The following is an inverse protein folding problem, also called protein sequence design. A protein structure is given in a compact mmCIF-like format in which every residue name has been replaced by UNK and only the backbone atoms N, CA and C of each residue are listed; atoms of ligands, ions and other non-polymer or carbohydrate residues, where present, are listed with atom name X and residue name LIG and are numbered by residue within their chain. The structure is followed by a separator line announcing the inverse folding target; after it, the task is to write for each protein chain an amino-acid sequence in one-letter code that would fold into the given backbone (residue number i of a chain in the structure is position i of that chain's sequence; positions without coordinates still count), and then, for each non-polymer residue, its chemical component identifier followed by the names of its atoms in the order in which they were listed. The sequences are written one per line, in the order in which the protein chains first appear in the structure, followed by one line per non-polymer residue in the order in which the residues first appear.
data_IF_130961233458
#
_entry.id   IF_130961233458
#
_cell.length_a   1.000
_cell.length_b   1.000
_cell.length_c   1.000
_cell.angle_alpha   90.00
_cell.angle_beta   90.00
_cell.angle_gamma   90.00
#
_symmetry.space_group_name_H-M   'P 1'
#
loop_
_entity.id
_entity.type
_entity.pdbx_description
1 polymer ?
#
# COMPACT_ATOMS: atom_id res chain seq x y z
N UNK A 1 -6.24 -55.06 -0.87
CA UNK A 1 -5.04 -54.82 -0.84
C UNK A 1 -3.67 -55.18 -1.90
N UNK A 2 -3.54 -53.90 -2.97
CA UNK A 2 -2.67 -53.26 -2.69
C UNK A 2 -3.16 -51.78 -2.86
N UNK A 3 -2.30 -50.91 -2.00
CA UNK A 3 -1.90 -49.46 -1.99
C UNK A 3 -1.71 -48.83 -3.24
N UNK A 4 -2.44 -47.39 -3.15
CA UNK A 4 -2.53 -46.60 -4.50
C UNK A 4 -0.89 -45.66 -4.09
N UNK A 5 -0.81 -44.73 -5.07
CA UNK A 5 0.19 -43.82 -5.61
C UNK A 5 -0.49 -42.56 -4.73
N UNK A 6 0.78 -41.74 -4.24
CA UNK A 6 0.60 -40.57 -4.40
C UNK A 6 0.16 -39.36 -5.30
N UNK A 7 -0.71 -38.80 -5.18
CA UNK A 7 -1.20 -37.54 -5.67
C UNK A 7 -0.21 -36.35 -4.97
N UNK A 8 0.67 -35.58 -5.74
CA UNK A 8 1.38 -34.44 -5.32
C UNK A 8 0.79 -33.34 -5.83
N UNK A 9 -0.38 -32.44 -5.09
CA UNK A 9 -0.56 -31.18 -4.48
C UNK A 9 0.31 -30.45 -3.95
N UNK A 10 1.11 -29.83 -4.65
CA UNK A 10 2.39 -28.59 -3.63
C UNK A 10 1.86 -27.22 -3.67
N UNK A 11 1.14 -27.02 -2.68
CA UNK A 11 0.53 -25.36 -2.53
C UNK A 11 1.78 -24.55 -1.67
N UNK A 12 2.51 -23.79 -2.39
CA UNK A 12 3.46 -23.32 -1.49
C UNK A 12 2.53 -22.23 -0.75
N UNK A 13 2.07 -22.05 0.12
CA UNK A 13 1.85 -20.77 1.24
C UNK A 13 2.59 -20.17 1.64
N UNK A 14 2.69 -19.24 1.21
CA UNK A 14 4.02 -17.83 1.69
C UNK A 14 3.06 -17.42 3.03
N UNK A 15 4.22 -18.48 4.17
CA UNK A 15 3.66 -17.80 5.38
C UNK A 15 4.17 -16.21 5.41
N UNK A 16 3.40 -14.94 5.75
CA UNK A 16 3.37 -13.91 6.45
C UNK A 16 3.75 -14.37 7.73
N UNK A 17 4.56 -14.71 8.39
CA UNK A 17 4.82 -14.58 9.78
C UNK A 17 3.94 -14.08 10.41
N UNK A 18 3.21 -14.24 11.09
CA UNK A 18 2.19 -13.57 12.16
C UNK A 18 3.13 -13.25 13.27
N UNK A 19 3.62 -11.99 13.12
CA UNK A 19 4.06 -11.66 15.08
C UNK A 19 2.85 -11.34 15.68
N UNK A 20 2.68 -12.38 16.19
CA UNK A 20 1.99 -12.38 17.88
C UNK A 20 2.23 -11.58 18.20
N UNK A 21 2.08 -10.05 18.07
CA UNK A 21 1.37 -9.10 19.06
C UNK A 21 0.43 -9.21 20.32
N UNK A 22 0.98 -9.90 20.65
CA UNK A 22 -0.13 -10.18 21.88
C UNK A 22 -0.70 -8.80 22.46
N UNK A 23 -1.05 -8.00 22.21
CA UNK A 23 -1.66 -6.37 22.67
C UNK A 23 -2.35 -6.08 22.88
N UNK A 24 -3.87 -6.39 23.41
CA UNK A 24 -5.53 -6.12 23.96
C UNK A 24 -4.75 -4.44 24.45
N UNK A 25 -4.58 -3.17 23.98
CA UNK A 25 -4.41 -2.13 24.30
C UNK A 25 -5.07 -1.61 24.55
N UNK A 26 -5.45 -1.23 25.59
CA UNK A 26 -7.20 -0.57 26.09
C UNK A 26 -6.55 0.93 25.64
N UNK A 27 -7.64 1.56 24.97
CA UNK A 27 -7.51 3.60 24.61
C UNK A 27 -6.78 4.33 25.67
N UNK A 28 -5.65 4.00 26.10
CA UNK A 28 -4.67 5.24 26.92
C UNK A 28 -4.13 5.82 25.71
N UNK A 29 -4.06 7.03 25.50
CA UNK A 29 -3.06 8.14 24.54
C UNK A 29 -1.93 7.61 25.12
N UNK A 30 -0.89 7.10 24.27
CA UNK A 30 0.28 7.13 24.42
C UNK A 30 0.82 8.09 23.49
N UNK A 31 1.47 8.73 24.69
CA UNK A 31 2.41 9.87 23.88
C UNK A 31 3.62 9.78 23.55
N UNK A 32 3.60 9.41 21.76
CA UNK A 32 4.86 9.40 21.40
C UNK A 32 5.77 10.44 21.47
N UNK A 33 6.93 10.15 22.59
CA UNK A 33 7.87 11.17 22.26
C UNK A 33 8.38 11.28 20.76
N UNK A 34 9.14 12.59 20.28
CA UNK A 34 9.15 12.70 19.35
C UNK A 34 10.45 13.87 19.29
N UNK A 35 11.72 13.13 18.78
CA UNK A 35 13.10 14.64 18.74
C UNK A 35 13.64 14.51 17.01
N UNK A 36 14.33 15.18 16.82
CA UNK A 36 15.10 15.43 15.49
C UNK A 36 16.24 15.97 15.62
N UNK A 37 17.01 15.31 14.94
CA UNK A 37 18.81 15.97 14.84
C UNK A 37 18.69 17.59 14.09
N UNK A 38 17.57 18.03 13.64
CA UNK A 38 17.18 19.30 13.64
C UNK A 38 15.85 19.51 13.58
N UNK A 39 15.83 20.63 14.60
CA UNK A 39 14.34 20.55 14.85
C UNK A 39 13.66 22.23 14.30
N UNK A 40 12.23 21.97 13.57
CA UNK A 40 11.14 23.26 13.39
C UNK A 40 10.41 23.07 13.78
N UNK A 41 10.59 24.07 15.33
CA UNK A 41 9.46 24.12 16.21
C UNK A 41 8.77 25.65 15.75
N UNK A 42 7.32 25.71 15.04
CA UNK A 42 6.99 26.72 15.10
C UNK A 42 7.73 27.71 14.49
N UNK A 43 9.02 27.78 13.69
CA UNK A 43 10.09 28.53 12.95
C UNK A 43 9.89 28.29 11.72
N UNK A 44 10.39 29.23 10.29
CA UNK A 44 10.52 28.90 9.41
C UNK A 44 12.10 28.30 9.29
N UNK A 45 12.50 27.39 8.24
CA UNK A 45 13.40 27.18 7.89
C UNK A 45 13.60 26.85 6.56
N UNK A 46 14.86 27.85 6.10
CA UNK A 46 15.03 27.17 4.40
C UNK A 46 16.63 26.82 4.39
N UNK A 47 16.91 25.69 3.63
CA UNK A 47 18.14 24.85 3.43
C UNK A 47 18.00 24.79 1.81
N UNK A 48 19.17 25.13 0.82
CA UNK A 48 19.76 24.72 -0.34
C UNK A 48 21.32 23.60 0.23
N UNK A 49 21.09 22.59 -0.45
CA UNK A 49 22.08 22.07 -0.44
C UNK A 49 22.67 21.31 0.76
N UNK A 50 23.69 20.95 0.95
CA UNK A 50 24.39 20.30 1.97
C UNK A 50 24.01 18.69 2.59
N UNK A 51 25.07 18.17 3.40
CA UNK A 51 24.42 16.76 3.78
C UNK A 51 23.85 16.67 5.80
N UNK A 52 22.41 16.18 5.55
CA UNK A 52 21.65 16.24 6.82
C UNK A 52 22.01 15.18 7.80
N UNK A 53 22.20 14.38 8.42
CA UNK A 53 22.21 13.12 9.52
C UNK A 53 21.80 12.83 10.55
N UNK A 54 21.05 11.97 11.09
CA UNK A 54 21.15 11.62 12.17
C UNK A 54 21.42 9.95 12.09
N UNK A 55 22.54 9.78 13.06
CA UNK A 55 22.91 7.99 14.01
C UNK A 55 22.43 8.05 15.07
N UNK A 56 21.60 8.45 15.57
CA UNK A 56 21.24 8.20 17.12
C UNK A 56 20.17 7.51 16.75
N UNK A 57 19.53 6.08 17.44
CA UNK A 57 18.67 5.68 17.57
C UNK A 57 17.09 6.70 17.93
N UNK A 58 15.73 6.47 17.20
CA UNK A 58 14.91 6.54 17.68
C UNK A 58 14.60 8.41 17.66
N UNK A 59 15.52 8.87 16.82
CA UNK A 59 16.12 10.17 16.37
C UNK A 59 15.75 10.79 15.10
N UNK A 60 14.57 11.23 15.14
CA UNK A 60 14.55 11.99 13.05
C UNK A 60 15.49 12.86 12.67
N UNK A 61 15.78 13.03 11.30
CA UNK A 61 17.01 13.64 11.04
C UNK A 61 16.26 15.20 11.03
N UNK A 62 15.27 15.50 10.22
CA UNK A 62 14.32 16.95 10.61
C UNK A 62 12.99 16.64 11.06
N UNK A 63 12.83 17.23 12.27
CA UNK A 63 11.72 16.99 13.13
C UNK A 63 10.93 17.89 12.17
N UNK A 64 9.62 18.37 11.95
CA UNK A 64 8.81 20.19 11.77
C UNK A 64 7.70 19.80 12.72
N UNK A 65 7.17 20.41 13.44
CA UNK A 65 6.09 20.91 14.56
C UNK A 65 5.50 21.95 14.72
N UNK A 66 4.34 22.40 15.41
CA UNK A 66 4.00 23.88 16.21
C UNK A 66 3.73 24.68 14.99
N UNK A 67 3.69 24.40 13.50
CA UNK A 67 3.48 25.40 12.60
C UNK A 67 4.66 25.73 11.87
N UNK A 68 6.14 24.71 12.17
CA UNK A 68 6.79 25.06 11.55
C UNK A 68 7.04 24.76 10.01
N UNK A 69 7.69 25.38 9.52
CA UNK A 69 7.93 25.62 7.88
C UNK A 69 9.34 25.39 7.38
N UNK A 70 9.60 23.74 6.90
CA UNK A 70 10.60 23.62 6.13
C UNK A 70 10.87 23.37 4.60
N UNK A 71 11.88 23.98 4.35
CA UNK A 71 11.96 24.19 2.79
C UNK A 71 13.49 23.42 2.37
N UNK A 72 13.69 22.57 2.01
CA UNK A 72 14.66 21.82 0.97
C UNK A 72 15.01 22.10 -0.09
N UNK A 73 15.67 22.14 -0.17
CA UNK A 73 16.58 21.90 -2.02
C UNK A 73 17.76 21.32 -2.13
N UNK A 74 18.02 20.88 -2.97
CA UNK A 74 18.97 20.12 -3.65
C UNK A 74 19.73 19.53 -2.31
N UNK A 75 19.07 19.28 -1.37
CA UNK A 75 20.08 18.59 0.04
C UNK A 75 20.09 17.30 -0.45
N UNK A 76 20.77 16.76 0.50
CA UNK A 76 20.83 15.24 1.09
C UNK A 76 20.85 14.68 2.41
N UNK A 77 19.76 13.79 2.83
CA UNK A 77 19.27 13.55 4.04
C UNK A 77 19.05 12.30 4.38
N UNK A 78 20.37 12.07 5.30
CA UNK A 78 20.74 10.56 5.78
C UNK A 78 20.34 10.25 7.29
N UNK A 79 19.89 8.78 7.49
CA UNK A 79 19.31 8.14 8.64
C UNK A 79 20.04 6.94 8.68
N UNK A 80 20.67 6.36 9.83
CA UNK A 80 21.15 5.76 10.09
C UNK A 80 21.11 4.75 11.62
N UNK A 81 20.62 5.38 12.02
CA UNK A 81 20.62 4.64 13.70
C UNK A 81 18.86 3.83 13.41
N UNK A 82 19.20 2.99 14.60
CA UNK A 82 18.19 1.85 13.89
C UNK A 82 16.90 2.51 15.15
N UNK A 83 15.81 1.96 14.96
CA UNK A 83 14.30 2.45 15.51
C UNK A 83 14.53 1.12 17.32
N UNK A 84 14.03 1.35 17.93
CA UNK A 84 13.60 0.70 19.19
C UNK A 84 12.39 0.22 19.33
N UNK A 85 11.29 0.94 18.48
CA UNK A 85 10.44 0.36 18.18
C UNK A 85 9.43 0.06 16.87
N UNK A 86 9.19 -0.41 16.60
CA UNK A 86 8.54 -0.51 14.80
C UNK A 86 6.96 0.02 15.70
N UNK A 87 6.14 -0.32 16.13
CA UNK A 87 4.96 0.65 16.13
C UNK A 87 5.04 1.99 15.88
N UNK A 88 5.99 2.93 16.44
CA UNK A 88 6.26 4.05 16.97
C UNK A 88 7.10 4.01 15.86
N UNK A 89 7.71 3.53 14.81
CA UNK A 89 8.15 4.57 13.34
C UNK A 89 6.92 4.30 12.75
N UNK A 90 6.27 3.63 12.50
CA UNK A 90 4.98 2.77 11.40
C UNK A 90 3.86 3.81 11.73
N UNK A 91 3.83 4.41 13.47
CA UNK A 91 1.91 5.06 13.68
C UNK A 91 2.62 6.38 13.94
N UNK A 92 3.45 6.94 14.26
CA UNK A 92 4.10 7.81 14.55
C UNK A 92 5.26 9.04 13.85
N UNK A 93 5.99 8.44 13.12
CA UNK A 93 7.36 8.27 12.43
C UNK A 93 8.03 8.62 13.09
N UNK A 94 8.34 8.14 14.19
CA UNK A 94 9.53 8.14 15.09
C UNK A 94 10.51 7.24 13.90
N UNK A 95 12.20 7.95 14.22
CA UNK A 95 13.10 7.65 13.50
C UNK A 95 13.39 7.88 11.96
N UNK A 96 12.49 8.40 11.23
CA UNK A 96 12.23 8.95 10.09
C UNK A 96 13.48 9.91 9.76
N UNK A 97 13.48 9.73 7.88
CA UNK A 97 14.45 11.12 8.23
C UNK A 97 13.94 12.40 7.85
N UNK A 98 12.63 12.68 7.82
CA UNK A 98 11.77 13.49 7.46
C UNK A 98 10.35 13.55 8.01
N UNK A 99 10.59 13.95 9.16
CA UNK A 99 8.88 13.72 10.05
C UNK A 99 8.19 15.43 9.83
N UNK A 100 6.80 15.63 9.75
CA UNK A 100 6.24 16.63 9.86
C UNK A 100 4.79 16.21 10.87
N UNK A 101 4.74 16.94 11.91
CA UNK A 101 3.45 16.99 12.51
C UNK A 101 2.37 18.02 12.94
N UNK A 102 1.70 17.85 12.92
CA UNK A 102 0.77 18.84 13.18
C UNK A 102 -0.34 19.65 12.46
N UNK A 103 -1.27 20.30 12.35
CA UNK A 103 -1.55 20.91 11.89
C UNK A 103 -1.09 22.26 11.90
N UNK A 104 -0.60 22.61 10.50
CA UNK A 104 0.26 23.93 10.13
C UNK A 104 1.41 24.12 9.87
N UNK A 105 1.95 22.77 10.50
CA UNK A 105 3.16 21.91 10.22
C UNK A 105 3.40 21.75 8.39
N UNK A 106 4.36 22.24 7.73
CA UNK A 106 4.93 21.74 6.71
C UNK A 106 6.28 21.65 6.51
N UNK A 107 6.58 21.05 5.04
CA UNK A 107 7.89 20.37 4.28
C UNK A 107 7.44 20.45 3.17
N UNK A 108 8.79 21.59 2.88
CA UNK A 108 8.71 21.82 0.82
C UNK A 108 10.06 20.72 0.63
N UNK A 109 9.79 19.93 -0.76
CA UNK A 109 11.18 19.14 -0.90
C UNK A 109 11.40 19.08 -2.26
N UNK A 110 12.53 19.64 -2.67
CA UNK A 110 12.18 20.06 -4.20
C UNK A 110 14.42 19.52 -4.49
N UNK A 111 14.58 18.62 -5.33
CA UNK A 111 15.81 18.08 -5.84
C UNK A 111 16.47 17.36 -4.96
N UNK A 112 15.55 16.95 -3.57
CA UNK A 112 16.65 16.39 -2.77
C UNK A 112 16.92 14.70 -2.46
N UNK A 113 17.74 14.36 -2.02
CA UNK A 113 17.85 12.93 -1.75
C UNK A 113 17.90 12.68 -0.71
N UNK A 114 17.16 11.41 -0.38
CA UNK A 114 16.99 10.74 0.96
C UNK A 114 17.73 8.99 1.02
N UNK A 115 18.12 9.31 1.74
CA UNK A 115 18.92 7.13 2.34
C UNK A 115 18.45 7.11 3.53
N UNK A 116 18.23 6.20 3.97
CA UNK A 116 17.66 5.15 5.55
C UNK A 116 18.24 4.19 5.56
N UNK A 117 19.15 3.17 6.31
CA UNK A 117 20.25 2.52 6.26
C UNK A 117 19.90 1.85 7.85
N UNK A 118 18.72 2.18 8.20
CA UNK A 118 18.36 1.55 9.89
C UNK A 118 16.80 1.11 9.86
N UNK A 119 16.68 0.22 11.07
CA UNK A 119 15.54 -0.31 11.47
C UNK A 119 14.24 0.65 11.10
N UNK A 120 13.25 0.88 10.66
CA UNK A 120 12.39 1.24 11.28
C UNK A 120 12.16 2.89 10.83
N UNK A 121 13.32 3.04 9.90
CA UNK A 121 13.65 4.82 9.10
C UNK A 121 12.90 4.76 7.73
N UNK A 122 11.58 5.18 7.98
CA UNK A 122 10.97 5.83 6.61
C UNK A 122 11.87 7.45 6.30
N UNK A 123 11.34 7.24 5.06
CA UNK A 123 12.32 8.74 4.30
C UNK A 123 11.34 9.52 4.67
N UNK A 124 10.51 9.65 3.96
CA UNK A 124 9.52 11.13 4.72
C UNK A 124 7.97 10.27 5.03
N UNK A 125 7.92 11.37 6.04
CA UNK A 125 6.65 11.28 6.78
C UNK A 125 6.04 12.32 7.50
N UNK A 126 4.30 12.33 7.09
CA UNK A 126 3.76 13.30 7.77
C UNK A 126 2.33 12.54 8.47
N UNK A 127 2.14 13.12 9.86
CA UNK A 127 1.55 12.91 10.79
C UNK A 127 0.21 14.16 11.06
N UNK A 128 -0.19 13.51 11.92
CA UNK A 128 -1.60 14.28 12.73
C UNK A 128 -1.68 15.84 11.77
N UNK A 129 -2.70 15.76 10.33
CA UNK A 129 -2.61 16.48 9.73
C UNK A 129 -0.98 17.67 9.40
N UNK A 130 0.12 17.21 9.63
CA UNK A 130 1.14 17.79 8.90
C UNK A 130 1.21 17.21 7.52
N UNK A 131 1.57 18.17 6.48
CA UNK A 131 1.63 18.30 5.30
C UNK A 131 3.44 18.38 4.85
N UNK A 132 3.18 17.69 3.56
CA UNK A 132 4.53 17.73 2.93
C UNK A 132 4.19 17.68 1.44
N UNK A 133 5.43 18.68 0.78
CA UNK A 133 5.09 18.56 -0.65
C UNK A 133 6.51 18.50 -1.38
N UNK A 134 6.52 17.56 -2.35
CA UNK A 134 7.56 16.81 -2.90
C UNK A 134 8.16 17.55 -4.47
N UNK A 135 9.10 17.49 -5.02
CA UNK A 135 9.04 17.90 -6.53
C UNK A 135 10.69 17.25 -6.76
N UNK A 136 10.81 16.14 -7.64
CA UNK A 136 11.80 15.51 -8.53
C UNK A 136 12.64 14.95 -7.22
N UNK A 137 12.67 14.18 -5.94
CA UNK A 137 13.50 14.01 -5.06
C UNK A 137 13.60 11.98 -5.51
N UNK A 138 14.85 11.91 -5.08
CA UNK A 138 14.98 10.48 -5.13
C UNK A 138 15.06 9.96 -3.54
N UNK A 139 14.69 8.92 -3.07
CA UNK A 139 14.37 7.95 -1.53
C UNK A 139 15.12 6.72 -2.37
N UNK A 140 15.81 6.39 -0.94
CA UNK A 140 16.43 4.75 -0.68
C UNK A 140 16.02 4.44 0.58
N UNK A 141 15.36 3.22 0.77
CA UNK A 141 15.37 2.46 2.05
C UNK A 141 16.32 1.18 1.95
N UNK A 142 16.97 0.96 2.68
CA UNK A 142 17.39 -0.78 2.87
C UNK A 142 17.53 -1.82 3.95
N UNK A 143 16.52 -1.35 4.88
CA UNK A 143 15.71 -1.80 6.12
C UNK A 143 14.53 -2.08 6.57
N UNK A 144 14.13 -3.05 7.43
CA UNK A 144 12.35 -3.36 7.70
C UNK A 144 11.93 -1.87 8.18
N UNK A 145 10.65 -2.17 7.93
CA UNK A 145 9.55 -1.01 8.61
C UNK A 145 10.21 0.15 8.06
N UNK A 146 10.99 0.43 6.71
CA UNK A 146 11.26 1.93 6.61
C UNK A 146 11.05 1.91 5.10
N UNK A 147 9.61 2.58 5.19
CA UNK A 147 8.88 3.09 3.86
C UNK A 147 9.31 4.25 3.01
N UNK A 148 9.08 4.61 1.97
CA UNK A 148 9.27 5.87 1.14
C UNK A 148 8.82 7.41 1.66
N UNK A 149 7.55 6.69 0.94
CA UNK A 149 6.54 8.31 1.51
C UNK A 149 5.28 7.83 2.72
N UNK A 150 5.91 7.89 3.55
CA UNK A 150 4.53 7.69 4.80
C UNK A 150 3.59 8.09 5.53
N UNK A 151 2.43 8.44 5.59
CA UNK A 151 1.28 8.91 6.29
C UNK A 151 0.39 8.44 7.37
N UNK A 152 -0.09 8.93 7.67
CA UNK A 152 -0.80 8.50 9.17
C UNK A 152 -1.40 9.68 10.12
N UNK A 153 -2.57 9.33 10.88
CA UNK A 153 -3.44 10.34 10.75
C UNK A 153 -3.96 11.81 11.05
N UNK A 154 -4.40 11.78 9.18
CA UNK A 154 -4.71 12.87 8.64
C UNK A 154 -3.49 13.75 8.33
N UNK A 155 -2.62 12.77 8.02
CA UNK A 155 -1.27 13.52 7.25
C UNK A 155 -1.01 13.28 6.09
N UNK A 156 -0.85 14.51 4.91
CA UNK A 156 -0.94 14.32 3.63
C UNK A 156 0.36 14.78 2.86
N UNK A 157 0.56 14.04 2.07
CA UNK A 157 1.92 14.46 1.18
C UNK A 157 1.65 14.30 -0.63
N UNK A 158 1.63 15.24 -1.07
CA UNK A 158 1.77 15.41 -2.37
C UNK A 158 2.93 15.38 -2.95
N UNK A 159 3.30 14.66 -4.04
CA UNK A 159 4.99 14.86 -4.48
C UNK A 159 4.17 14.35 -6.32
N UNK A 160 5.37 15.07 -6.57
CA UNK A 160 5.57 14.91 -8.22
C UNK A 160 7.37 14.46 -8.45
N UNK A 161 6.99 13.49 -9.68
CA UNK A 161 8.65 13.33 -10.27
C UNK A 161 9.58 12.33 -9.19
N UNK A 162 8.78 11.73 -8.78
CA UNK A 162 9.57 10.98 -7.37
C UNK A 162 10.31 9.17 -8.38
N UNK A 163 11.74 9.19 -7.41
CA UNK A 163 12.28 7.56 -7.51
C UNK A 163 12.80 7.26 -6.26
N UNK A 164 11.82 6.21 -5.96
CA UNK A 164 11.56 5.66 -4.69
C UNK A 164 11.92 4.46 -4.87
N UNK A 165 12.95 3.86 -4.05
CA UNK A 165 13.13 2.44 -3.77
C UNK A 165 13.45 2.33 -2.53
N UNK A 166 12.59 1.17 -2.08
CA UNK A 166 12.70 0.12 -0.83
C UNK A 166 13.25 -0.98 -0.72
N UNK A 167 13.76 -1.21 0.18
CA UNK A 167 14.38 -3.12 0.48
C UNK A 167 14.20 -2.98 2.17
N UNK A 168 13.56 -4.34 2.35
CA UNK A 168 13.06 -4.79 3.78
C UNK A 168 11.86 -5.48 3.50
N UNK A 169 11.76 -5.61 4.87
CA UNK A 169 10.25 -6.32 4.88
C UNK A 169 9.15 -5.41 5.31
N UNK A 170 8.13 -5.30 4.81
CA UNK A 170 7.10 -4.39 5.47
C UNK A 170 7.58 -3.08 5.02
N UNK A 171 8.14 -3.19 3.94
CA UNK A 171 9.04 -1.27 3.12
C UNK A 171 8.02 -0.96 1.91
N UNK A 172 6.85 0.05 1.99
CA UNK A 172 6.51 -0.15 0.51
C UNK A 172 6.93 1.20 0.53
N UNK A 173 6.69 1.67 -1.23
CA UNK A 173 7.38 2.80 -1.53
C UNK A 173 6.14 4.18 -1.31
N UNK A 174 5.01 3.55 -1.17
CA UNK A 174 3.78 4.51 -0.78
C UNK A 174 2.91 3.75 0.01
N UNK A 175 2.99 4.20 1.53
CA UNK A 175 2.31 3.67 2.59
C UNK A 175 1.36 4.86 3.39
N UNK A 176 0.56 4.45 3.87
CA UNK A 176 -0.29 4.88 4.60
C UNK A 176 -0.37 3.88 5.79
N UNK A 177 -0.50 4.24 7.25
CA UNK A 177 -0.77 3.78 8.08
C UNK A 177 -2.33 4.42 8.88
N UNK A 178 -2.70 3.89 10.05
CA UNK A 178 -3.96 4.67 10.87
C UNK A 178 -4.49 6.11 10.53
N UNK A 179 -5.80 5.92 10.53
CA UNK A 179 -6.49 7.52 10.47
C UNK A 179 -6.13 8.18 9.32
N UNK A 180 -6.57 7.45 8.59
CA UNK A 180 -6.83 8.02 6.92
C UNK A 180 -5.81 9.29 6.76
N UNK A 181 -4.70 9.10 6.16
CA UNK A 181 -4.27 9.92 5.81
C UNK A 181 -4.15 9.89 3.94
N UNK A 182 -3.06 10.99 3.67
CA UNK A 182 -3.88 10.81 2.07
C UNK A 182 -2.38 11.57 1.51
N UNK A 183 -1.94 10.48 -0.17
CA UNK A 183 -0.95 10.79 -0.75
C UNK A 183 -1.25 10.65 -2.02
N UNK A 184 -0.45 11.86 -2.71
CA UNK A 184 -0.93 11.72 -4.01
C UNK A 184 0.20 11.87 -4.91
N UNK A 185 0.28 10.94 -5.69
CA UNK A 185 1.40 10.83 -6.64
C UNK A 185 1.30 11.34 -8.00
N UNK A 186 2.02 12.51 -8.70
CA UNK A 186 2.28 12.56 -10.10
C UNK A 186 3.35 12.26 -10.71
N UNK A 187 3.11 13.04 -11.89
CA UNK A 187 4.31 12.53 -13.47
C UNK A 187 5.52 11.48 -13.22
N UNK A 188 6.30 11.83 -13.97
CA UNK A 188 6.86 10.43 -14.38
C UNK A 188 7.93 10.06 -13.05
N UNK A 189 6.80 9.21 -12.45
CA UNK A 189 7.38 8.33 -11.09
C UNK A 189 8.32 7.75 -11.18
N UNK A 190 9.14 6.96 -10.32
CA UNK A 190 9.88 5.39 -10.85
C UNK A 190 9.44 4.68 -9.14
N UNK A 191 8.82 3.60 -8.99
CA UNK A 191 8.78 3.21 -7.74
C UNK A 191 9.02 1.48 -7.51
N UNK A 192 10.39 1.24 -6.86
CA UNK A 192 10.93 -0.27 -6.52
C UNK A 192 10.68 -0.51 -5.24
N UNK A 193 9.95 -1.91 -4.72
CA UNK A 193 10.02 -1.97 -3.72
C UNK A 193 10.25 -3.28 -3.86
N UNK A 194 11.63 -3.85 -2.74
CA UNK A 194 12.07 -5.30 -2.50
C UNK A 194 11.85 -6.09 -0.95
N UNK A 195 11.20 -6.93 -1.04
CA UNK A 195 11.33 -7.59 0.30
C UNK A 195 9.85 -8.51 0.69
N UNK A 196 9.29 -9.29 1.89
CA UNK A 196 8.01 -9.70 2.09
C UNK A 196 7.39 -8.69 2.64
N UNK A 197 6.47 -8.54 2.27
CA UNK A 197 4.83 -7.51 3.12
C UNK A 197 5.47 -5.64 2.54
N UNK A 198 6.04 -5.83 1.23
CA UNK A 198 6.77 -4.82 0.51
C UNK A 198 6.06 -4.41 -0.87
N UNK A 199 5.13 -4.18 -0.73
CA UNK A 199 4.05 -3.61 -1.98
C UNK A 199 4.91 -2.45 -2.69
N UNK A 200 4.15 -1.97 -4.00
CA UNK A 200 4.27 -0.67 -4.52
C UNK A 200 3.54 0.31 -3.33
N UNK A 201 2.52 -0.16 -3.07
CA UNK A 201 1.21 0.75 -2.55
C UNK A 201 0.79 -0.05 -1.39
N UNK A 202 1.05 0.09 -0.51
CA UNK A 202 0.21 -0.04 0.71
C UNK A 202 -0.46 0.67 1.67
N UNK A 203 -2.34 0.66 1.68
CA UNK A 203 -2.89 1.70 1.92
C UNK A 203 -3.99 1.49 3.10
N UNK A 204 -4.11 2.01 4.35
CA UNK A 204 -4.95 2.33 5.61
C UNK A 204 -5.41 3.82 5.30
N UNK A 205 -5.59 4.37 4.34
CA UNK A 205 -6.06 5.69 4.20
C UNK A 205 -6.24 6.06 2.47
N UNK A 206 -5.97 6.62 1.49
CA UNK A 206 -6.51 7.36 0.89
C UNK A 206 -5.02 7.50 0.01
N UNK A 207 -4.68 6.51 -1.09
CA UNK A 207 -3.53 7.17 -2.09
C UNK A 207 -3.98 7.07 -3.59
N UNK A 208 -3.47 8.11 -4.10
CA UNK A 208 -3.51 8.41 -5.87
C UNK A 208 -2.42 8.27 -6.51
N UNK A 209 -2.13 7.73 -7.19
CA UNK A 209 -1.10 7.80 -7.99
C UNK A 209 -1.29 7.87 -9.72
N UNK A 210 -0.45 8.77 -10.56
CA UNK A 210 -0.86 9.05 -11.93
C UNK A 210 0.17 9.14 -12.47
N UNK A 211 0.80 8.52 -13.92
CA UNK A 211 1.79 8.10 -14.46
C UNK A 211 3.13 7.60 -14.19
N UNK A 212 3.25 7.01 -12.80
CA UNK A 212 4.13 6.11 -12.80
C UNK A 212 4.72 4.60 -13.06
N UNK A 213 5.87 4.23 -12.86
CA UNK A 213 5.88 2.83 -13.53
C UNK A 213 6.92 2.34 -12.16
N UNK A 214 6.55 0.74 -11.99
CA UNK A 214 7.56 0.31 -10.69
C UNK A 214 6.97 -1.12 -10.64
N UNK A 215 7.97 -1.32 -9.84
CA UNK A 215 8.56 -3.15 -9.88
C UNK A 215 8.58 -3.47 -8.11
N UNK A 216 7.73 -4.35 -8.04
CA UNK A 216 7.75 -4.63 -6.45
C UNK A 216 8.13 -6.56 -7.07
N UNK A 217 9.07 -6.08 -5.63
CA UNK A 217 9.83 -8.06 -5.61
C UNK A 217 9.80 -8.63 -4.64
N UNK A 218 8.96 -9.18 -4.14
CA UNK A 218 9.27 -10.31 -3.29
C UNK A 218 7.46 -9.90 -2.15
N UNK A 219 6.55 -9.22 -2.96
CA UNK A 219 4.86 -8.92 -2.66
C UNK A 219 4.06 -8.57 -3.54
N UNK A 220 3.03 -7.90 -3.93
CA UNK A 220 2.17 -7.78 -4.42
C UNK A 220 2.47 -6.31 -5.31
N UNK A 221 1.36 -6.19 -5.92
CA UNK A 221 1.61 -4.71 -6.38
C UNK A 221 1.04 -3.52 -5.30
N UNK A 222 0.19 -3.57 -5.43
CA UNK A 222 -1.10 -3.26 -4.18
C UNK A 222 -2.24 -3.88 -3.05
N UNK A 223 -1.98 -3.41 -1.87
CA UNK A 223 -2.64 -3.51 -0.78
C UNK A 223 -3.73 -2.96 -0.32
N UNK A 224 -4.62 -2.99 -0.36
CA UNK A 224 -5.88 -2.10 0.66
C UNK A 224 -5.92 -2.91 2.07
N UNK A 225 -6.09 -1.92 3.32
CA UNK A 225 -6.78 -2.71 4.44
C UNK A 225 -7.97 -1.97 4.85
N UNK A 226 -8.89 -2.45 4.98
CA UNK A 226 -10.18 -2.07 5.50
C UNK A 226 -10.54 -0.67 4.39
N UNK A 227 -11.57 0.28 5.10
CA UNK A 227 -11.99 1.11 4.38
C UNK A 227 -11.55 2.42 3.76
N UNK A 228 -10.45 1.67 3.07
CA UNK A 228 -9.12 2.54 2.55
C UNK A 228 -9.61 2.56 1.08
N UNK A 229 -8.28 3.19 0.28
CA UNK A 229 -8.76 3.66 -0.99
C UNK A 229 -7.17 3.46 -1.77
N UNK A 230 -7.06 3.15 -3.02
CA UNK A 230 -5.92 3.04 -4.01
C UNK A 230 -6.16 3.35 -4.98
N UNK A 231 -6.25 4.70 -6.00
CA UNK A 231 -6.86 4.78 -7.05
C UNK A 231 -5.36 5.11 -8.25
N UNK A 232 -5.45 4.60 -9.14
CA UNK A 232 -4.21 4.56 -10.31
C UNK A 232 -4.75 4.80 -11.26
N UNK A 233 -3.73 6.61 -11.89
CA UNK A 233 -4.15 6.60 -13.66
C UNK A 233 -3.15 6.65 -14.72
N UNK A 234 -3.27 5.94 -15.84
CA UNK A 234 -1.98 5.88 -16.55
C UNK A 234 -0.32 5.38 -15.95
N UNK A 235 -0.68 4.44 -15.15
CA UNK A 235 0.41 3.58 -14.02
C UNK A 235 0.73 2.33 -15.29
N UNK A 236 1.96 2.06 -15.31
CA UNK A 236 2.59 0.39 -15.26
C UNK A 236 3.42 -0.44 -13.81
N UNK A 237 2.47 -0.98 -13.59
CA UNK A 237 2.92 -1.72 -12.18
C UNK A 237 3.28 -3.06 -12.22
N UNK A 238 4.56 -3.56 -11.86
CA UNK A 238 4.73 -5.00 -11.78
C UNK A 238 4.79 -5.52 -10.60
N UNK A 239 4.59 -6.98 -10.35
CA UNK A 239 4.87 -8.26 -9.32
C UNK A 239 5.48 -9.28 -10.00
N UNK A 240 6.81 -9.29 -9.56
CA UNK A 240 7.44 -10.47 -10.01
C UNK A 240 6.98 -11.79 -9.12
N UNK A 241 6.48 -11.78 -8.05
CA UNK A 241 6.53 -13.18 -7.21
C UNK A 241 5.35 -13.57 -6.56
N UNK A 242 4.38 -12.54 -6.53
CA UNK A 242 3.28 -12.95 -5.74
C UNK A 242 1.77 -12.55 -6.13
N UNK A 243 0.42 -11.79 -5.74
CA UNK A 243 -0.47 -11.47 -6.24
C UNK A 243 -0.51 -10.35 -6.90
N UNK A 244 -1.64 -9.71 -7.57
CA UNK A 244 -1.82 -8.44 -8.84
C UNK A 244 -2.23 -7.68 -7.47
N UNK A 245 -2.73 -8.03 -6.69
CA UNK A 245 -4.11 -7.06 -5.51
C UNK A 245 -4.56 -7.81 -5.00
N UNK A 246 -4.40 -6.92 -3.32
CA UNK A 246 -5.30 -7.45 -1.90
C UNK A 246 -5.75 -6.80 -1.55
N UNK A 247 -7.04 -6.94 -1.50
CA UNK A 247 -7.99 -6.28 -0.53
C UNK A 247 -8.91 -6.96 0.65
N UNK A 248 -7.99 -6.48 1.77
CA UNK A 248 -8.16 -7.19 3.02
C UNK A 248 -8.86 -6.26 4.62
N UNK A 249 -9.78 -7.04 5.38
CA UNK A 249 -9.27 -6.51 6.75
C UNK A 249 -8.41 -6.88 7.65
N UNK A 250 -7.56 -6.62 8.32
CA UNK A 250 -6.60 -7.23 9.64
C UNK A 250 -7.39 -6.93 10.97
N UNK A 251 -7.34 -7.98 11.76
CA UNK A 251 -7.19 -7.15 13.51
C UNK A 251 -7.06 -6.38 14.02
N UNK A 252 -6.44 -5.24 13.41
CA UNK A 252 -5.77 -4.04 13.72
C UNK A 252 -6.95 -2.75 14.43
N UNK A 253 -6.52 -1.89 14.91
CA UNK A 253 -7.66 -1.21 15.05
C UNK A 253 -8.53 -0.27 13.96
N UNK A 254 -7.85 0.35 12.98
CA UNK A 254 -8.59 0.97 12.23
C UNK A 254 -10.19 -0.03 11.49
N UNK A 255 -9.49 -1.45 11.79
CA UNK A 255 -11.23 -1.77 11.40
C UNK A 255 -12.44 -2.09 12.92
N UNK A 256 -11.85 -1.59 13.71
CA UNK A 256 -12.85 -1.30 15.15
C UNK A 256 -14.35 0.19 14.84
N UNK A 257 -13.56 0.80 13.89
CA UNK A 257 -14.22 1.77 13.83
C UNK A 257 -15.53 1.49 13.49
N UNK A 258 -16.39 2.27 14.13
CA UNK A 258 -17.59 1.46 14.06
C UNK A 258 -18.48 1.79 12.88
N UNK A 259 -17.90 2.53 11.91
CA UNK A 259 -18.41 2.88 10.45
C UNK A 259 -16.96 2.11 9.05
N UNK A 260 -16.63 0.73 9.73
CA UNK A 260 -16.23 0.05 9.10
C UNK A 260 -16.99 -0.49 7.81
N UNK A 261 -18.31 -0.75 8.17
CA UNK A 261 -19.56 -1.67 7.68
C UNK A 261 -20.24 -0.89 6.87
N UNK A 262 -20.09 0.64 6.95
CA UNK A 262 -20.68 2.03 6.17
C UNK A 262 -19.89 2.44 5.00
N UNK A 263 -18.39 2.38 5.44
CA UNK A 263 -17.81 2.75 4.06
C UNK A 263 -16.67 1.64 3.15
N UNK A 264 -16.94 0.94 2.00
CA UNK A 264 -15.90 -0.19 1.73
C UNK A 264 -14.78 0.52 0.89
N UNK A 265 -13.75 -0.53 1.43
CA UNK A 265 -12.58 -0.36 0.20
C UNK A 265 -12.74 0.18 -1.13
N UNK A 266 -11.69 0.88 -1.73
CA UNK A 266 -12.37 1.01 -3.05
C UNK A 266 -10.83 0.94 -4.17
N UNK A 267 -10.76 0.40 -4.89
CA UNK A 267 -10.03 0.78 -5.81
C UNK A 267 -10.21 0.63 -7.46
N UNK A 268 -9.50 1.59 -7.75
CA UNK A 268 -9.75 2.52 -8.86
C UNK A 268 -8.47 2.57 -9.81
N UNK A 269 -8.56 1.43 -11.56
CA UNK A 269 -7.91 1.85 -11.83
C UNK A 269 -7.90 1.97 -13.12
N UNK A 270 -7.38 3.09 -14.13
CA UNK A 270 -7.65 3.80 -15.11
C UNK A 270 -6.41 3.73 -15.70
N UNK A 271 -6.66 3.60 -17.03
CA UNK A 271 -5.59 3.43 -18.64
C UNK A 271 -4.53 3.06 -17.89
N UNK A 272 -4.32 1.45 -16.92
CA UNK A 272 -3.26 0.96 -16.44
C UNK A 272 -3.01 -0.20 -16.98
N UNK A 273 -1.93 -0.40 -16.46
CA UNK A 273 -0.83 -1.79 -16.92
C UNK A 273 -0.56 -2.11 -15.67
N UNK A 274 -1.02 -3.31 -15.24
CA UNK A 274 -1.00 -4.42 -14.02
C UNK A 274 -0.65 -5.46 -14.31
N UNK A 275 0.63 -6.18 -13.99
CA UNK A 275 1.49 -7.82 -13.96
C UNK A 275 1.73 -8.25 -13.02
N UNK A 276 1.08 -9.46 -13.03
CA UNK A 276 1.48 -10.15 -11.66
C UNK A 276 1.60 -11.39 -12.06
N UNK A 277 3.21 -11.64 -11.71
CA UNK A 277 4.17 -12.79 -12.37
C UNK A 277 3.90 -14.40 -11.18
N UNK A 278 3.50 -13.97 -10.13
CA UNK A 278 3.27 -14.43 -9.30
C UNK A 278 2.20 -16.09 -9.50
N UNK A 279 2.00 -16.73 -8.44
CA UNK A 279 0.56 -18.06 -8.70
C UNK A 279 -0.40 -17.50 -8.18
N UNK A 280 -0.66 -16.54 -7.27
CA UNK A 280 -1.50 -15.89 -6.99
C UNK A 280 -2.98 -15.23 -7.57
N UNK A 281 -4.19 -14.71 -7.04
CA UNK A 281 -4.90 -14.36 -7.75
C UNK A 281 -4.59 -12.80 -8.49
N UNK A 282 -5.16 -12.26 -9.79
CA UNK A 282 -5.00 -11.34 -10.00
C UNK A 282 -5.38 -10.10 -8.64
N UNK A 283 -6.28 -10.50 -8.17
CA UNK A 283 -7.68 -9.50 -7.53
C UNK A 283 -7.87 -10.76 -6.36
N UNK A 284 -7.13 -10.18 -5.30
CA UNK A 284 -7.57 -11.09 -4.28
C UNK A 284 -8.38 -10.53 -2.80
N UNK A 285 -9.32 -10.72 -2.27
CA UNK A 285 -10.42 -10.33 -1.22
C UNK A 285 -10.55 -10.86 -0.20
N UNK A 286 -10.69 -10.56 0.67
CA UNK A 286 -10.59 -11.32 2.20
C UNK A 286 -11.02 -10.39 3.32
N UNK A 287 -11.85 -11.35 4.06
CA UNK A 287 -12.87 -10.66 5.65
C UNK A 287 -12.79 -9.22 4.94
N UNK A 288 -13.76 -8.87 3.75
CA UNK A 288 -13.83 -7.51 3.81
C UNK A 288 -15.06 -7.16 2.70
N UNK A 289 -15.86 -5.40 2.91
CA UNK A 289 -16.60 -5.81 1.84
C UNK A 289 -15.66 -4.50 0.83
N UNK A 290 -15.87 -4.75 -0.66
CA UNK A 290 -14.55 -3.60 -1.49
C UNK A 290 -15.78 -3.36 -3.04
N UNK A 291 -15.13 -2.12 -3.74
CA UNK A 291 -15.88 -2.22 -4.90
C UNK A 291 -14.27 -2.00 -5.34
N UNK A 292 -14.28 -2.59 -6.72
CA UNK A 292 -13.03 -2.24 -7.73
C UNK A 292 -13.71 -1.91 -8.98
N UNK A 293 -13.24 -0.64 -9.81
CA UNK A 293 -13.24 -0.89 -10.49
C UNK A 293 -12.22 -0.54 -11.61
N UNK A 294 -12.10 -1.06 -13.06
CA UNK A 294 -10.91 -1.20 -13.58
C UNK A 294 -11.65 -0.53 -15.28
N UNK A 295 -11.21 0.34 -15.84
CA UNK A 295 -11.82 0.88 -17.29
C UNK A 295 -10.19 1.27 -18.06
N UNK A 296 -10.18 0.71 -19.43
CA UNK A 296 -9.41 0.90 -20.18
C UNK A 296 -8.26 0.65 -19.89
N UNK A 297 -7.80 -0.43 -19.24
CA UNK A 297 -6.40 -1.42 -18.55
C UNK A 297 -6.78 -2.65 -19.04
N UNK A 298 -4.98 -3.06 -18.75
CA UNK A 298 -4.89 -4.09 -18.93
C UNK A 298 -4.05 -4.86 -17.37
N UNK A 299 -5.50 -5.66 -17.30
CA UNK A 299 -4.32 -7.07 -15.81
C UNK A 299 -4.21 -8.30 -16.56
N UNK A 300 -2.65 -8.40 -16.19
CA UNK A 300 -1.89 -9.66 -17.00
C UNK A 300 -1.04 -10.28 -15.39
N UNK A 301 -1.32 -11.56 -16.62
CA UNK A 301 -1.44 -12.97 -15.08
C UNK A 301 -0.82 -14.02 -15.82
N UNK A 302 -0.39 -14.93 -15.11
CA UNK A 302 0.06 -16.33 -15.69
C UNK A 302 -1.55 -17.33 -16.02
N UNK A 303 -1.90 -17.54 -17.03
CA UNK A 303 -2.91 -18.06 -17.43
C UNK A 303 -3.51 -19.29 -16.45
N UNK A 304 -2.65 -19.59 -15.35
CA UNK A 304 -2.77 -20.85 -14.33
C UNK A 304 -3.36 -20.19 -13.05
N UNK A 305 -3.54 -18.76 -13.03
CA UNK A 305 -4.16 -18.18 -12.13
C UNK A 305 -5.44 -16.98 -12.24
N UNK A 306 -6.14 -17.34 -10.91
CA UNK A 306 -7.03 -16.82 -11.26
C UNK A 306 -7.50 -14.85 -11.49
N UNK A 307 -8.30 -14.48 -12.38
CA UNK A 307 -8.63 -13.10 -12.47
C UNK A 307 -9.30 -12.33 -10.93
N UNK A 308 -9.85 -13.17 -10.08
CA UNK A 308 -10.81 -12.05 -8.91
C UNK A 308 -10.94 -14.12 -8.33
N UNK A 309 -10.38 -13.53 -7.11
CA UNK A 309 -10.97 -14.77 -5.90
C UNK A 309 -11.20 -13.93 -4.83
N UNK A 310 -12.31 -14.57 -4.39
CA UNK A 310 -13.11 -14.05 -3.35
C UNK A 310 -12.93 -15.34 -1.95
N UNK A 311 -11.87 -15.28 -0.67
CA UNK A 311 -12.04 -16.37 0.15
C UNK A 311 -11.84 -15.62 1.15
N UNK A 312 -12.30 -16.81 2.33
CA UNK A 312 -12.07 -16.38 3.73
C UNK A 312 -10.48 -17.02 3.76
N UNK A 313 -10.08 -16.29 5.09
CA UNK A 313 -8.69 -16.75 5.08
C UNK A 313 -8.54 -16.30 6.61
N UNK A 314 -6.53 -16.14 7.22
CA UNK A 314 -6.74 -16.14 8.32
C UNK A 314 -6.88 -14.47 9.43
N UNK A 315 -7.94 -13.63 8.41
CA UNK A 315 -8.21 -12.36 9.13
C UNK A 315 -9.90 -12.68 9.31
N UNK A 316 -10.02 -12.15 10.25
CA UNK A 316 -11.14 -11.67 11.39
C UNK A 316 -11.66 -12.97 12.23
N UNK A 317 -13.25 -13.06 12.23
CA UNK A 317 -14.02 -14.06 12.75
C UNK A 317 -14.25 -15.48 12.31
N UNK A 318 -13.59 -16.95 11.97
CA UNK A 318 -13.61 -17.80 11.33
C UNK A 318 -15.83 -17.86 11.03
N UNK A 319 -16.02 -18.09 9.99
CA UNK A 319 -17.00 -18.10 9.43
C UNK A 319 -17.97 -16.97 8.93
N UNK A 320 -17.29 -15.84 9.23
CA UNK A 320 -17.72 -14.69 8.80
C UNK A 320 -16.44 -13.91 8.25
N UNK A 321 -15.82 -14.39 8.20
CA UNK A 321 -14.66 -13.88 7.47
C UNK A 321 -14.05 -13.36 5.63
N UNK A 322 -15.00 -13.96 4.92
CA UNK A 322 -15.39 -14.13 3.79
C UNK A 322 -14.99 -12.66 2.80
N UNK A 323 -14.60 -12.69 1.85
CA UNK A 323 -14.50 -11.53 0.49
C UNK A 323 -15.69 -11.58 0.29
N UNK A 324 -16.17 -9.94 0.22
CA UNK A 324 -17.62 -9.42 -1.10
C UNK A 324 -16.90 -7.96 -1.55
N UNK A 325 -17.40 -8.52 -2.64
CA UNK A 325 -16.84 -7.25 -3.92
C UNK A 325 -18.07 -7.04 -4.71
N UNK A 326 -18.08 -5.65 -4.65
CA UNK A 326 -18.60 -5.17 -6.34
C UNK A 326 -17.92 -4.94 -7.36
N UNK A 327 -17.85 -5.53 -8.16
CA UNK A 327 -16.51 -5.53 -9.44
C UNK A 327 -17.26 -4.59 -10.70
N UNK A 328 -16.55 -3.74 -11.23
CA UNK A 328 -16.75 -3.08 -12.66
C UNK A 328 -15.61 -2.89 -13.78
N UNK A 329 -15.37 -3.96 -14.75
CA UNK A 329 -14.62 -4.03 -15.81
C UNK A 329 -15.32 -3.11 -17.08
N UNK A 330 -14.58 -2.09 -17.63
CA UNK A 330 -14.84 -1.45 -18.43
C UNK A 330 -14.18 -0.65 -19.63
N UNK A 331 -14.18 -1.28 -20.94
CA UNK A 331 -13.61 -1.27 -22.47
C UNK A 331 -12.09 -2.10 -21.70
N UNK A 332 -12.31 -3.22 -21.12
CA UNK A 332 -11.04 -4.00 -20.59
C UNK A 332 -11.03 -5.46 -21.71
N UNK A 333 -9.65 -6.12 -21.71
CA UNK A 333 -9.45 -7.44 -22.20
C UNK A 333 -8.57 -8.13 -20.97
N UNK A 334 -9.35 -9.02 -20.69
CA UNK A 334 -8.78 -9.79 -19.43
C UNK A 334 -9.35 -11.48 -19.84
N UNK A 335 -8.47 -11.91 -19.31
CA UNK A 335 -8.66 -13.34 -19.00
C UNK A 335 -8.49 -13.99 -17.24
N UNK A 336 -9.09 -14.91 -17.61
CA UNK A 336 -9.04 -16.36 -16.27
C UNK A 336 -10.34 -16.19 -15.08
N UNK A 337 -10.15 -17.32 -14.29
CA UNK A 337 -11.19 -17.85 -13.57
C UNK A 337 -11.82 -16.50 -12.43
N UNK A 338 -12.67 -16.84 -12.09
CA UNK A 338 -13.63 -15.67 -11.13
C UNK A 338 -14.39 -16.87 -9.90
N UNK A 339 -13.87 -16.80 -8.94
CA UNK A 339 -14.38 -17.94 -7.98
C UNK A 339 -14.84 -17.12 -6.50
N UNK A 340 -15.82 -17.97 -5.34
CA UNK A 340 -15.82 -17.36 -4.61
C UNK A 340 -16.04 -18.47 -3.85
N UNK A 341 -15.57 -19.01 -2.34
CA UNK A 341 -15.48 -19.31 -1.56
C UNK A 341 -17.15 -19.68 -0.52
N UNK A 342 -17.29 -20.47 -0.02
CA UNK A 342 -18.98 -20.58 0.63
C UNK A 342 -19.59 -19.41 1.59
N UNK A 343 -18.87 -18.78 2.00
CA UNK A 343 -19.03 -17.72 2.82
C UNK A 343 -18.54 -15.75 2.02
N UNK A 344 -18.29 -15.99 0.63
CA UNK A 344 -17.74 -14.89 0.08
C UNK A 344 -19.14 -14.61 -1.21
N UNK A 345 -18.71 -13.37 -1.93
CA UNK A 345 -19.74 -13.36 -2.98
C UNK A 345 -19.18 -11.76 -4.02
N UNK A 346 -19.67 -12.54 -4.80
CA UNK A 346 -19.10 -10.91 -6.20
C UNK A 346 -20.00 -10.90 -6.95
N UNK A 347 -20.24 -9.65 -7.42
CA UNK A 347 -21.05 -9.29 -8.30
C UNK A 347 -19.81 -8.51 -9.50
N UNK A 348 -19.97 -8.96 -10.79
CA UNK A 348 -19.16 -8.37 -11.71
C UNK A 348 -19.78 -7.76 -13.07
N UNK A 349 -19.62 -6.15 -13.15
CA UNK A 349 -20.41 -5.76 -14.32
C UNK A 349 -19.32 -5.44 -15.65
N UNK A 350 -19.78 -6.03 -16.61
CA UNK A 350 -18.95 -5.90 -18.01
C UNK A 350 -19.21 -5.04 -18.71
N UNK A 351 -18.85 -3.31 -18.66
CA UNK A 351 -19.10 -2.68 -19.41
C UNK A 351 -18.50 -2.25 -20.38
N UNK A 352 -19.08 -1.56 -21.44
CA UNK A 352 -18.25 -0.43 -22.64
C UNK A 352 -17.35 -1.74 -23.49
N UNK A 353 -17.68 -2.95 -24.16
CA UNK A 353 -17.15 -3.51 -24.75
C UNK A 353 -15.84 -4.46 -24.19
N UNK A 354 -15.89 -4.78 -23.06
CA UNK A 354 -14.94 -5.84 -21.73
C UNK A 354 -14.96 -6.64 -22.66
N UNK A 355 -14.01 -7.59 -22.55
CA UNK A 355 -13.80 -9.01 -23.05
C UNK A 355 -12.89 -10.19 -21.78
N UNK A 356 -13.65 -11.10 -21.66
CA UNK A 356 -13.11 -11.44 -20.38
C UNK A 356 -12.98 -13.28 -21.30
N UNK A 357 -12.05 -14.01 -21.36
CA UNK A 357 -11.80 -15.16 -21.72
C UNK A 357 -10.92 -16.01 -21.01
N UNK A 358 -11.44 -17.67 -21.19
CA UNK A 358 -10.85 -18.32 -20.14
C UNK A 358 -11.55 -18.86 -18.85
N UNK A 359 -13.00 -18.03 -18.76
CA UNK A 359 -13.43 -17.78 -17.55
C UNK A 359 -14.02 -18.79 -17.17
N UNK A 360 -13.30 -19.83 -15.94
CA UNK A 360 -14.39 -20.24 -15.21
C UNK A 360 -14.98 -20.01 -13.92
N UNK A 361 -16.43 -19.34 -14.25
CA UNK A 361 -17.02 -18.75 -12.72
C UNK A 361 -17.46 -19.90 -11.92
N UNK A 362 -17.37 -19.74 -10.72
CA UNK A 362 -17.63 -20.48 -9.93
C UNK A 362 -18.24 -19.76 -8.06
N UNK A 363 -19.24 -20.61 -7.77
CA UNK A 363 -19.22 -20.37 -6.22
C UNK A 363 -20.49 -19.12 -5.94
N UNK A 364 -20.46 -18.21 -5.07
CA UNK A 364 -21.03 -16.91 -5.09
C UNK A 364 -20.82 -15.81 -6.42
N UNK A 365 -20.36 -16.06 -7.18
CA UNK A 365 -20.13 -14.88 -8.47
C UNK A 365 -20.92 -14.63 -9.40
N UNK A 366 -21.33 -13.61 -9.49
CA UNK A 366 -22.84 -13.38 -10.25
C UNK A 366 -22.25 -12.11 -11.41
N UNK A 367 -22.20 -12.54 -12.95
CA UNK A 367 -21.53 -11.40 -13.95
C UNK A 367 -22.98 -11.36 -14.33
N UNK A 368 -22.84 -9.61 -15.00
CA UNK A 368 -23.47 -9.32 -15.57
C UNK A 368 -23.05 -8.36 -17.27
N UNK A 369 -23.22 -8.24 -17.96
CA UNK A 369 -22.65 -7.59 -19.46
C UNK A 369 -23.61 -6.84 -19.71
N UNK A 370 -23.20 -6.00 -20.74
CA UNK A 370 -24.08 -4.89 -21.62
C UNK A 370 -24.05 -5.88 -22.74
N UNK A 371 -24.32 -5.03 -24.00
CA UNK A 371 -24.52 -5.88 -25.30
C UNK A 371 -23.41 -5.54 -25.60
N UNK A 372 -22.39 -5.06 -25.48
CA UNK A 372 -21.13 -4.60 -26.43
C UNK A 372 -19.91 -5.70 -25.64
N UNK A 373 -20.12 -6.08 -24.78
CA UNK A 373 -19.50 -7.05 -23.81
C UNK A 373 -19.36 -8.86 -23.73
N UNK A 374 -18.42 -9.48 -23.16
CA UNK A 374 -18.43 -10.59 -23.53
C UNK A 374 -17.66 -11.90 -22.62
N UNK A 375 -18.22 -12.44 -22.38
CA UNK A 375 -17.66 -13.52 -21.34
C UNK A 375 -17.48 -14.69 -21.96
N UNK A 376 -16.38 -15.66 -22.47
CA UNK A 376 -16.41 -16.89 -22.98
C UNK A 376 -15.67 -17.49 -22.33
N UNK A 377 -16.03 -18.76 -22.37
CA UNK A 377 -15.02 -20.42 -21.40
C UNK A 377 -13.98 -20.90 -22.02
#
# INVERSE_FOLDING_TARGET
MPSGSAGAGGGQGGGAGSGQGGGGGQGGSVTQLLSGAYLVNGVKATIDGGTWTSTKADQNVFLVVNGGSLTLTNATIVKSGDSSNEDACNFYGLNSAVLVVGKGSTATMTGCTVKTAAEGSNAVFAASSGKVTIDGITISTTKGSSRGLDGTYSGQITASDVDITTKGQHCACLATDRGAAVITVTGDSTLSSAGNGSPLVYSTGDISVTGATGTATGAGTMVIEGKNQIAITDCTFTSTASTGMMIYQSFSGDAADSDATASKSSMTIKNSTVTANGTEPMIYVTNTNCQVNVSSSRLVHKSSTALLSLAKDQWGTSGSNGGHAAVTFSGCTLTGAMSADSISKATVALKNGTKVTGSKVSGSVTVTKDSTSSLAA
#
